data_IF_859288369219
#
_entry.id   IF_859288369219
#
_cell.length_a   1.000
_cell.length_b   1.000
_cell.length_c   1.000
_cell.angle_alpha   90.00
_cell.angle_beta   90.00
_cell.angle_gamma   90.00
#
_symmetry.space_group_name_H-M   'P 1'
#
loop_
_entity.id
_entity.type
_entity.pdbx_description
1 polymer ?
#
# COMPACT_ATOMS: atom_id res chain seq x y z
N UNK A 1 1.52 1.25 -13.87
CA UNK A 1 2.99 1.48 -13.90
C UNK A 1 2.93 0.35 -13.10
N UNK A 2 4.50 0.21 -12.89
CA UNK A 2 4.92 -1.36 -12.11
C UNK A 2 5.31 -0.95 -10.86
N UNK A 3 5.38 -1.60 -9.26
CA UNK A 3 5.55 -1.14 -8.33
C UNK A 3 7.65 -0.90 -8.24
N UNK A 4 8.28 -1.37 -8.99
CA UNK A 4 9.88 -0.63 -9.89
C UNK A 4 9.45 0.87 -10.46
N UNK A 5 8.77 1.22 -10.89
CA UNK A 5 8.50 2.78 -11.08
C UNK A 5 8.52 3.53 -9.98
N UNK A 6 8.41 3.10 -8.17
CA UNK A 6 7.84 3.73 -7.12
C UNK A 6 9.41 4.49 -6.65
N UNK A 7 8.89 5.42 -6.05
CA UNK A 7 10.52 6.32 -5.15
C UNK A 7 10.62 4.77 -4.18
N UNK A 8 12.06 4.78 -4.06
CA UNK A 8 12.40 4.01 -2.77
C UNK A 8 11.14 4.25 -1.64
N UNK A 9 11.40 5.83 -0.89
CA UNK A 9 10.35 6.08 -0.35
C UNK A 9 9.18 5.51 -0.05
N UNK A 10 8.45 5.22 -1.26
CA UNK A 10 7.19 5.18 -1.73
C UNK A 10 7.19 3.76 -1.23
N UNK A 11 8.21 2.82 -2.59
CA UNK A 11 8.21 1.64 -2.26
C UNK A 11 8.11 1.07 -0.70
N UNK A 12 9.51 1.30 -0.16
CA UNK A 12 9.63 0.97 1.75
C UNK A 12 8.62 1.75 2.53
N UNK A 13 7.61 2.57 2.02
CA UNK A 13 6.85 3.12 3.11
C UNK A 13 5.01 2.17 2.76
N UNK A 14 5.48 1.48 1.26
CA UNK A 14 3.95 1.04 0.99
C UNK A 14 4.31 -0.67 1.30
N UNK A 15 5.43 -1.29 0.11
CA UNK A 15 5.14 -2.24 -0.07
C UNK A 15 6.22 -3.00 0.82
N UNK A 16 7.25 -2.83 1.07
CA UNK A 16 7.76 -3.43 2.21
C UNK A 16 6.65 -3.51 3.71
N UNK A 17 6.38 -2.49 3.90
CA UNK A 17 5.68 -2.30 5.49
C UNK A 17 4.27 -3.13 5.00
N UNK A 18 3.61 -3.49 3.90
CA UNK A 18 3.17 -4.24 3.61
C UNK A 18 3.15 -5.68 3.68
N UNK A 19 4.66 -5.89 3.08
CA UNK A 19 5.25 -7.48 3.15
C UNK A 19 5.71 -7.85 4.60
N UNK A 20 5.73 -6.59 5.24
CA UNK A 20 6.13 -6.94 6.78
C UNK A 20 4.91 -7.79 7.41
N UNK A 21 3.83 -7.53 7.21
CA UNK A 21 2.69 -7.25 7.58
C UNK A 21 2.30 -9.03 7.09
N UNK A 22 2.17 -8.98 5.77
CA UNK A 22 1.39 -10.48 4.83
C UNK A 22 1.66 -10.10 3.42
N UNK A 23 1.82 -10.89 2.98
CA UNK A 23 2.57 -11.33 1.55
C UNK A 23 1.02 -10.80 0.82
N UNK A 24 0.17 -11.45 0.92
CA UNK A 24 -1.47 -11.38 0.25
C UNK A 24 -1.48 -9.44 0.35
N UNK A 25 -1.39 -8.74 1.37
CA UNK A 25 -1.81 -7.60 1.45
C UNK A 25 -0.67 -6.88 0.81
N UNK A 26 0.71 -7.23 0.52
CA UNK A 26 1.71 -6.69 -0.74
C UNK A 26 0.92 -6.88 -2.25
N UNK A 27 0.57 -7.94 -1.96
CA UNK A 27 -0.12 -8.28 -3.51
C UNK A 27 -0.76 -7.21 -4.15
N UNK A 28 -2.08 -7.09 -3.17
CA UNK A 28 -2.89 -6.20 -3.11
C UNK A 28 -2.54 -4.63 -3.55
N UNK A 29 -1.70 -4.37 -2.84
CA UNK A 29 -0.83 -3.18 -3.18
C UNK A 29 0.03 -2.83 -4.67
N UNK A 30 0.31 -4.06 -4.88
CA UNK A 30 1.17 -4.24 -6.51
C UNK A 30 0.27 -4.62 -7.58
N UNK A 31 -0.84 -5.16 -7.41
CA UNK A 31 -1.58 -5.47 -8.71
C UNK A 31 -2.17 -3.59 -8.69
N UNK A 32 -2.74 -2.83 -7.68
CA UNK A 32 -3.23 -1.82 -7.76
C UNK A 32 -1.81 -1.11 -8.38
N UNK A 33 -0.96 -1.29 -8.54
CA UNK A 33 0.34 -0.10 -8.81
C UNK A 33 -0.16 -0.30 -10.85
N UNK A 34 -0.42 -1.28 -10.87
CA UNK A 34 -0.85 -1.27 -12.86
C UNK A 34 -1.65 -0.44 -13.10
N UNK A 35 -2.36 -0.23 -12.12
CA UNK A 35 -3.73 0.44 -12.80
C UNK A 35 -3.69 2.46 -12.62
N UNK A 36 -2.48 2.73 -12.03
CA UNK A 36 -1.57 3.61 -11.68
C UNK A 36 -1.11 4.35 -12.67
N UNK A 37 -1.32 5.66 -13.68
CA UNK A 37 -0.28 6.43 -14.11
C UNK A 37 0.79 6.99 -13.53
N UNK A 38 1.24 7.11 -12.65
CA UNK A 38 2.17 7.72 -11.68
C UNK A 38 2.32 7.53 -10.38
N UNK A 39 3.32 7.99 -9.50
CA UNK A 39 3.34 7.38 -8.03
C UNK A 39 2.57 8.50 -7.33
N UNK A 40 2.08 9.35 -7.71
CA UNK A 40 1.03 10.42 -7.04
C UNK A 40 -0.27 9.81 -7.33
N UNK A 41 -0.87 9.24 -8.41
CA UNK A 41 -1.92 8.77 -8.80
C UNK A 41 -1.80 7.50 -7.52
N UNK A 42 -0.59 6.90 -7.98
CA UNK A 42 -0.28 5.45 -6.75
C UNK A 42 -0.82 6.26 -5.02
N UNK A 43 0.21 6.72 -4.73
CA UNK A 43 -0.29 7.39 -3.39
C UNK A 43 -1.55 8.22 -3.13
N UNK A 44 -2.56 8.34 -3.87
CA UNK A 44 -3.95 8.94 -3.69
C UNK A 44 -4.51 7.26 -3.50
N UNK A 45 -4.41 6.60 -4.67
CA UNK A 45 -5.38 4.76 -4.88
C UNK A 45 -4.40 4.23 -3.32
N UNK A 46 -3.21 4.14 -3.24
CA UNK A 46 -3.53 3.27 -1.75
C UNK A 46 -4.07 3.95 -0.78
N UNK A 47 -4.71 5.21 -0.68
CA UNK A 47 -5.44 5.89 0.74
C UNK A 47 -6.81 5.54 0.71
N UNK A 48 -7.08 5.41 -0.86
CA UNK A 48 -8.54 5.01 -1.51
C UNK A 48 -8.41 3.32 -0.74
N UNK A 49 -7.77 2.47 -1.57
CA UNK A 49 -7.45 0.69 -0.95
C UNK A 49 -7.64 0.69 0.74
N UNK A 50 -6.57 1.36 1.51
CA UNK A 50 -6.77 1.27 2.80
C UNK A 50 -7.93 1.44 3.22
N UNK A 51 -9.11 2.49 2.48
CA UNK A 51 -10.38 3.10 3.69
C UNK A 51 -10.84 1.74 3.18
N UNK A 52 -10.98 1.41 1.48
CA UNK A 52 -12.33 -0.17 1.74
C UNK A 52 -11.62 -0.77 2.00
N UNK A 53 -10.41 -1.14 2.66
CA UNK A 53 -9.90 -2.19 3.34
C UNK A 53 -10.26 -2.23 4.42
N UNK A 54 -10.16 -1.39 5.15
CA UNK A 54 -10.78 -0.95 6.55
C UNK A 54 -12.61 -1.09 7.06
N UNK A 55 -13.30 -0.97 5.87
CA UNK A 55 -14.83 -1.06 5.73
C UNK A 55 -15.14 -2.01 5.12
N UNK A 56 -14.11 -3.19 5.32
CA UNK A 56 -13.81 -4.93 4.44
C UNK A 56 -14.92 -5.34 5.87
N UNK A 57 -16.03 -6.68 5.48
CA UNK A 57 -16.28 -7.64 6.17
C UNK A 57 -15.28 -9.01 6.27
N UNK A 58 -15.74 -9.67 7.00
CA UNK A 58 -15.15 -10.73 7.24
C UNK A 58 -14.91 -11.49 5.72
N UNK A 59 -16.32 -11.70 5.25
CA UNK A 59 -15.99 -11.95 3.63
C UNK A 59 -15.57 -11.40 2.65
N UNK A 60 -15.35 -10.69 2.27
CA UNK A 60 -14.80 -9.44 1.54
C UNK A 60 -12.98 -9.59 1.81
N UNK A 61 -12.68 -9.84 3.35
CA UNK A 61 -11.47 -9.82 3.44
C UNK A 61 -11.20 -11.24 3.32
N UNK A 62 -11.65 -12.47 3.65
CA UNK A 62 -11.04 -13.89 3.03
C UNK A 62 -10.93 -13.72 1.67
N UNK A 63 -11.77 -12.88 1.02
CA UNK A 63 -11.12 -13.36 -0.62
C UNK A 63 -9.55 -12.55 -0.84
N UNK A 64 -9.80 -11.36 -0.45
CA UNK A 64 -8.63 -10.68 -0.40
C UNK A 64 -7.02 -10.79 0.28
N UNK A 65 -7.65 -11.87 1.07
CA UNK A 65 -6.19 -13.03 1.64
C UNK A 65 -6.45 -14.07 1.65
N UNK A 66 -6.99 -14.89 0.81
CA UNK A 66 -7.06 -15.72 0.14
C UNK A 66 -7.70 -17.36 1.10
N UNK A 67 -8.93 -16.62 1.90
CA UNK A 67 -9.02 -17.45 2.98
C UNK A 67 -8.40 -17.21 4.33
N UNK A 68 -6.92 -16.58 4.40
CA UNK A 68 -6.02 -16.41 5.73
C UNK A 68 -6.83 -15.40 6.13
N UNK A 69 -7.76 -14.53 6.41
CA UNK A 69 -8.10 -13.25 7.59
C UNK A 69 -6.91 -13.33 8.50
N UNK A 70 -6.20 -12.62 8.36
CA UNK A 70 -5.17 -11.55 9.44
C UNK A 70 -6.33 -11.47 10.68
N UNK A 71 -5.28 -11.12 11.51
CA UNK A 71 -5.72 -10.34 13.01
C UNK A 71 -6.22 -8.88 12.46
N UNK A 72 -7.41 -8.76 12.62
CA UNK A 72 -8.39 -7.16 12.05
C UNK A 72 -7.65 -5.95 12.67
N UNK A 73 -7.07 -6.42 13.81
CA UNK A 73 -6.15 -5.45 14.91
C UNK A 73 -5.03 -5.16 14.23
N UNK A 74 -4.22 -6.05 14.50
CA UNK A 74 -2.77 -6.12 13.16
C UNK A 74 -3.09 -5.18 11.85
N UNK A 75 -4.23 -5.74 10.94
CA UNK A 75 -4.49 -5.42 10.01
C UNK A 75 -4.29 -3.86 9.72
N UNK A 76 -5.19 -3.34 10.91
CA UNK A 76 -5.72 -1.70 10.68
C UNK A 76 -4.24 -0.69 11.19
N UNK A 77 -3.53 -1.13 12.24
CA UNK A 77 -2.28 -0.81 12.86
C UNK A 77 -1.78 -0.46 11.52
N UNK A 78 -1.37 -1.55 10.80
CA UNK A 78 -0.11 -1.77 9.35
C UNK A 78 -0.75 -0.67 8.77
N UNK A 79 -2.05 -0.46 7.84
CA UNK A 79 -2.63 0.13 7.40
C UNK A 79 -2.45 1.66 8.07
N UNK A 80 -2.70 1.98 9.04
CA UNK A 80 -2.25 3.10 9.98
C UNK A 80 -0.82 3.66 9.89
N UNK A 81 -0.06 2.71 10.01
CA UNK A 81 1.27 3.03 9.34
C UNK A 81 1.76 3.18 7.93
N UNK A 82 1.10 2.61 7.12
CA UNK A 82 0.71 2.72 5.56
C UNK A 82 0.94 4.52 5.16
N UNK A 83 -1.20 4.58 6.02
CA UNK A 83 -1.20 5.75 5.44
C UNK A 83 0.16 7.41 6.23
N UNK A 84 0.81 7.34 7.16
CA UNK A 84 1.62 7.70 8.24
C UNK A 84 3.05 7.53 7.19
N UNK A 85 3.53 6.44 6.05
CA UNK A 85 4.19 6.72 5.58
C UNK A 85 3.66 7.31 4.21
N UNK A 86 2.91 6.94 3.47
CA UNK A 86 2.30 8.13 2.58
C UNK A 86 2.64 9.77 2.96
N UNK A 87 2.08 10.18 4.05
CA UNK A 87 2.22 11.60 4.21
C UNK A 87 3.37 12.19 4.67
N UNK A 88 4.25 11.02 4.88
CA UNK A 88 6.39 11.78 4.61
C UNK A 88 6.55 11.32 3.29
N UNK A 89 6.51 10.56 2.48
CA UNK A 89 6.33 10.46 1.00
C UNK A 89 6.48 11.86 0.63
N UNK A 90 5.06 12.16 0.63
CA UNK A 90 4.19 13.48 0.38
C UNK A 90 5.09 14.95 0.83
N UNK A 91 5.73 14.85 1.93
CA UNK A 91 6.46 15.97 2.49
C UNK A 91 7.85 16.41 1.51
N UNK A 92 8.27 15.20 0.88
CA UNK A 92 9.65 15.14 0.03
C UNK A 92 8.92 15.79 -1.54
N UNK A 93 9.58 17.00 -2.11
CA UNK A 93 9.02 17.19 -3.43
C UNK A 93 9.18 16.27 -4.50
N UNK A 94 8.79 15.86 -5.14
CA UNK A 94 9.28 14.61 -6.24
C UNK A 94 10.34 14.12 -6.74
N UNK A 95 10.70 15.91 -7.42
CA UNK A 95 12.15 15.80 -8.27
C UNK A 95 12.93 15.26 -6.86
N UNK A 96 12.68 15.74 -5.71
CA UNK A 96 14.06 14.64 -4.72
C UNK A 96 13.66 13.74 -3.87
N UNK A 97 13.02 13.05 -4.59
CA UNK A 97 12.53 11.39 -4.25
C UNK A 97 13.59 10.24 -5.15
N UNK A 98 13.50 9.51 -4.42
CA UNK A 98 14.86 8.47 -4.80
C UNK A 98 14.44 7.21 -5.72
N UNK A 99 14.85 7.14 -6.73
CA UNK A 99 14.28 5.86 -7.70
C UNK A 99 15.83 5.26 -7.89
N UNK A 100 15.35 4.25 -7.35
CA UNK A 100 16.90 3.00 -7.93
C UNK A 100 16.45 2.44 -9.06
N UNK A 101 17.43 2.27 -10.12
CA UNK A 101 17.26 2.20 -11.33
C UNK A 101 17.85 0.42 -11.16
#
# INVERSE_FOLDING_TARGET
MDTDDLSTEAYQGIIIEAERFDHDLTLVFGVMASDCKDEEEYLDMALVLIHELRSMDEEELTDVFFGKIPDIKSLNLTLGRIVKNIDQVRKIPKELRHYEF
#
